data_IF_198608613729
#
_entry.id   IF_198608613729
#
_cell.length_a   1.000
_cell.length_b   1.000
_cell.length_c   1.000
_cell.angle_alpha   90.00
_cell.angle_beta   90.00
_cell.angle_gamma   90.00
#
_symmetry.space_group_name_H-M   'P 1'
#
loop_
_entity.id
_entity.type
_entity.pdbx_description
1 polymer ?
#
# COMPACT_ATOMS: atom_id res chain seq x y z
N UNK A 1 7.01 -11.83 -1.36
CA UNK A 1 7.37 -12.56 -0.72
C UNK A 1 7.86 -13.89 -0.66
N UNK A 2 9.00 -14.28 -0.36
CA UNK A 2 9.43 -15.54 -0.23
C UNK A 2 9.10 -16.32 -0.59
N UNK A 3 9.50 -17.80 -0.84
CA UNK A 3 9.21 -18.75 -1.27
C UNK A 3 8.53 -19.66 -0.03
N UNK A 4 9.40 -19.32 1.03
CA UNK A 4 8.47 -20.65 2.43
C UNK A 4 7.87 -19.63 3.12
N UNK A 5 7.70 -18.88 3.19
CA UNK A 5 6.78 -17.20 3.46
C UNK A 5 5.28 -18.00 2.52
N UNK A 6 5.74 -18.02 1.49
CA UNK A 6 4.63 -18.14 0.39
C UNK A 6 3.89 -19.98 0.38
N UNK A 7 4.53 -20.28 0.96
CA UNK A 7 4.23 -21.78 1.24
C UNK A 7 3.40 -22.04 2.57
N UNK A 8 3.21 -21.12 3.64
CA UNK A 8 3.34 -20.75 5.36
C UNK A 8 1.77 -20.52 5.08
N UNK A 9 1.86 -19.31 4.10
CA UNK A 9 0.58 -18.23 3.69
C UNK A 9 -0.48 -19.33 2.97
N UNK A 10 -0.12 -20.10 1.64
CA UNK A 10 -0.70 -20.65 0.48
C UNK A 10 -1.00 -21.94 0.92
N UNK A 11 -0.59 -22.79 1.66
CA UNK A 11 -0.99 -24.25 2.24
C UNK A 11 -1.85 -24.44 3.01
N UNK A 12 -2.50 -23.32 3.62
CA UNK A 12 -3.47 -23.49 4.70
C UNK A 12 -4.82 -23.30 4.29
N UNK A 13 -5.73 -23.47 4.46
CA UNK A 13 -7.49 -23.32 4.51
C UNK A 13 -7.71 -22.08 4.34
N UNK A 14 -6.45 -21.06 4.93
CA UNK A 14 -6.97 -19.18 5.18
C UNK A 14 -6.10 -18.82 5.16
N UNK A 15 -5.71 -18.33 4.13
CA UNK A 15 -4.32 -17.19 3.47
C UNK A 15 -4.24 -15.42 4.38
N UNK A 16 -5.26 -14.90 4.41
CA UNK A 16 -5.46 -14.18 4.94
C UNK A 16 -5.04 -14.32 6.35
N UNK A 17 -5.83 -15.06 7.15
CA UNK A 17 -6.01 -15.32 9.09
C UNK A 17 -3.98 -15.59 9.05
N UNK A 18 -3.70 -16.27 7.72
CA UNK A 18 -1.81 -16.55 8.24
C UNK A 18 -0.73 -15.16 7.68
N UNK A 19 -1.50 -14.20 6.88
CA UNK A 19 -0.59 -12.85 6.46
C UNK A 19 -1.22 -12.28 7.51
N UNK A 20 -1.92 -12.08 8.55
CA UNK A 20 -2.15 -11.25 9.45
C UNK A 20 -1.68 -11.85 10.92
N UNK A 21 -1.47 -13.38 11.09
CA UNK A 21 0.00 -13.87 11.80
C UNK A 21 1.24 -13.77 11.85
N UNK A 22 1.97 -13.28 10.20
CA UNK A 22 2.87 -13.86 9.63
C UNK A 22 3.42 -12.18 9.90
N UNK A 23 3.11 -11.43 9.39
CA UNK A 23 2.58 -10.00 9.29
C UNK A 23 1.94 -8.75 9.81
N UNK A 24 1.89 -9.01 11.43
CA UNK A 24 0.90 -8.81 11.76
C UNK A 24 1.14 -6.80 11.86
N UNK A 25 2.61 -6.81 12.17
CA UNK A 25 2.51 -4.91 11.72
C UNK A 25 2.53 -4.54 10.72
N UNK A 26 2.34 -4.88 9.27
CA UNK A 26 2.16 -4.56 8.57
C UNK A 26 0.39 -4.35 8.05
N UNK A 27 0.16 -5.61 8.63
CA UNK A 27 -1.83 -5.79 8.21
C UNK A 27 -1.86 -4.49 9.15
N UNK A 28 -1.65 -4.45 10.23
CA UNK A 28 -2.11 -2.75 11.12
C UNK A 28 -1.79 -1.55 10.51
N UNK A 29 -0.71 -1.56 9.69
CA UNK A 29 -0.57 -0.52 9.04
C UNK A 29 -1.28 -0.29 7.94
N UNK A 30 -1.43 -1.38 7.05
CA UNK A 30 -2.32 -1.55 5.76
C UNK A 30 -3.81 -1.06 6.36
N UNK A 31 -4.16 -1.43 7.55
CA UNK A 31 -5.30 -1.32 8.03
C UNK A 31 -5.52 0.56 8.25
N UNK A 32 -4.54 0.57 8.83
CA UNK A 32 -4.73 2.65 9.36
C UNK A 32 -4.48 3.08 8.00
N UNK A 33 -3.85 2.94 6.73
CA UNK A 33 -3.76 3.15 5.96
C UNK A 33 -5.02 3.35 4.96
N UNK A 34 -5.88 2.17 5.07
CA UNK A 34 -7.08 2.30 4.35
C UNK A 34 -8.23 3.06 4.80
N UNK A 35 -8.11 3.32 6.35
CA UNK A 35 -9.13 3.94 6.67
C UNK A 35 -8.75 5.69 6.88
N UNK A 36 -7.27 6.23 6.91
CA UNK A 36 -6.72 7.30 6.87
C UNK A 36 -6.81 8.06 5.23
N UNK A 37 -7.51 7.14 4.52
CA UNK A 37 -7.62 7.24 2.88
C UNK A 37 -9.45 7.82 2.69
N UNK A 38 -9.50 7.01 3.58
CA UNK A 38 -11.17 7.26 3.62
C UNK A 38 -11.63 8.31 4.46
N UNK A 39 -10.73 8.53 5.08
CA UNK A 39 -10.98 9.98 5.99
C UNK A 39 -10.85 10.92 5.52
N UNK A 40 -9.89 10.89 4.56
CA UNK A 40 -8.92 11.96 3.72
C UNK A 40 -8.39 12.86 4.98
N UNK A 41 -7.53 12.04 6.00
CA UNK A 41 -6.38 12.13 7.23
C UNK A 41 -5.25 13.23 6.31
N UNK A 42 -4.67 14.03 6.85
CA UNK A 42 -3.60 15.10 6.23
C UNK A 42 -2.11 13.65 6.53
N UNK A 43 -1.39 14.09 5.64
CA UNK A 43 -0.27 13.55 5.63
C UNK A 43 0.95 14.55 4.59
N UNK A 44 2.04 15.30 5.05
CA UNK A 44 2.94 15.88 5.02
C UNK A 44 3.68 15.70 3.75
N UNK A 45 4.46 14.43 3.33
CA UNK A 45 4.80 13.74 2.83
C UNK A 45 3.51 13.90 1.32
N UNK A 46 2.61 13.32 1.84
CA UNK A 46 1.20 13.05 0.48
C UNK A 46 0.90 14.47 0.17
N UNK A 47 0.86 15.47 0.90
CA UNK A 47 0.99 16.64 0.99
C UNK A 47 1.37 17.31 -0.10
N UNK A 48 3.07 17.40 -0.19
CA UNK A 48 4.16 17.70 -0.51
C UNK A 48 4.01 17.67 -2.18
N UNK A 49 3.99 16.12 -2.76
CA UNK A 49 3.52 15.25 -3.63
C UNK A 49 2.61 15.81 -4.48
N UNK A 50 1.36 15.98 -4.15
CA UNK A 50 0.06 16.34 -4.68
C UNK A 50 0.36 18.22 -4.69
N UNK A 51 1.23 18.90 -4.23
CA UNK A 51 1.55 20.25 -4.35
C UNK A 51 2.78 19.85 -5.84
N UNK A 52 3.03 19.37 -5.65
CA UNK A 52 4.58 18.97 -6.81
C UNK A 52 3.33 18.26 -8.13
N UNK A 53 2.60 17.54 -7.93
CA UNK A 53 2.21 17.04 -9.25
C UNK A 53 0.62 18.06 -9.43
N UNK A 54 -0.23 18.87 -8.54
CA UNK A 54 -0.92 19.52 -9.01
C UNK A 54 -2.49 18.72 -9.10
N UNK A 55 -3.50 19.33 -9.46
CA UNK A 55 -4.71 18.65 -9.51
C UNK A 55 -4.68 17.30 -10.17
N UNK A 56 -5.47 16.20 -9.67
CA UNK A 56 -5.28 14.83 -10.09
C UNK A 56 -7.05 14.81 -9.88
N UNK A 57 -7.67 13.50 -11.37
CA UNK A 57 -9.08 13.37 -11.03
C UNK A 57 -9.25 12.65 -10.61
N UNK A 58 -8.05 11.64 -9.57
CA UNK A 58 -8.33 10.38 -8.75
C UNK A 58 -8.10 10.72 -7.55
N UNK A 59 -8.65 9.62 -6.45
CA UNK A 59 -7.90 9.86 -5.27
C UNK A 59 -6.77 9.12 -4.77
N UNK A 60 -5.75 9.47 -4.21
CA UNK A 60 -4.73 8.46 -3.74
C UNK A 60 -4.21 9.61 -2.52
N UNK A 61 -3.88 8.44 -1.54
CA UNK A 61 -2.69 8.73 -0.66
C UNK A 61 -1.43 8.39 -0.47
N UNK A 62 -0.29 8.78 -0.07
CA UNK A 62 0.83 8.34 -0.37
C UNK A 62 1.74 8.76 1.10
N UNK A 63 2.50 7.44 1.29
CA UNK A 63 3.27 7.60 2.71
C UNK A 63 4.40 7.73 2.85
N UNK A 64 5.45 7.58 3.03
CA UNK A 64 6.98 7.66 3.14
C UNK A 64 7.22 7.20 4.81
N UNK A 65 8.25 6.05 4.16
CA UNK A 65 8.49 5.15 5.57
C UNK A 65 10.17 5.00 5.52
N UNK A 66 10.91 4.92 6.20
CA UNK A 66 12.76 4.60 6.14
C UNK A 66 12.59 3.23 5.53
N UNK A 67 13.31 2.94 4.41
CA UNK A 67 13.98 1.66 3.52
C UNK A 67 14.06 0.60 4.63
N UNK A 68 15.14 0.81 5.93
CA UNK A 68 15.98 -0.23 6.42
C UNK A 68 14.99 -0.63 7.67
N UNK A 69 13.58 0.10 7.73
CA UNK A 69 12.58 -0.79 8.57
C UNK A 69 12.48 -1.90 8.21
N UNK A 70 11.96 -2.63 8.87
CA UNK A 70 11.21 -3.90 8.75
C UNK A 70 10.30 -4.21 8.26
N UNK A 71 9.16 -3.23 8.65
CA UNK A 71 7.74 -3.35 8.18
C UNK A 71 7.85 -2.51 6.66
N UNK A 72 8.38 -1.65 6.43
CA UNK A 72 8.72 -1.78 4.89
C UNK A 72 8.99 -2.57 3.53
N UNK A 73 9.75 -3.41 4.48
CA UNK A 73 10.46 -4.39 3.56
C UNK A 73 8.97 -5.67 3.94
N UNK A 74 8.59 -6.07 4.99
CA UNK A 74 7.23 -6.87 5.07
C UNK A 74 6.22 -6.07 4.09
N UNK A 75 5.73 -4.79 4.19
CA UNK A 75 4.74 -4.26 3.00
C UNK A 75 5.39 -4.84 1.55
N UNK A 76 6.44 -4.22 1.49
CA UNK A 76 6.77 -4.32 -0.20
C UNK A 76 6.97 -6.13 -0.25
N UNK A 77 7.29 -7.10 0.49
CA UNK A 77 6.71 -8.47 0.11
C UNK A 77 5.79 -8.49 0.13
N UNK A 78 4.64 -8.51 0.99
CA UNK A 78 3.04 -8.26 0.53
C UNK A 78 2.76 -8.06 -0.39
N UNK A 79 2.76 -6.60 -0.58
CA UNK A 79 2.50 -5.75 -2.02
C UNK A 79 3.35 -6.23 -3.09
N UNK A 80 4.38 -6.70 -3.13
CA UNK A 80 5.12 -7.34 -4.21
C UNK A 80 4.42 -8.82 -5.12
N UNK A 81 3.81 -9.74 -3.95
CA UNK A 81 2.85 -10.69 -4.72
C UNK A 81 1.79 -10.35 -5.00
N UNK A 82 1.15 -11.03 -6.36
CA UNK A 82 0.48 -10.45 -6.41
C UNK A 82 -1.17 -10.60 -5.50
N UNK A 83 -0.98 -12.07 -5.09
CA UNK A 83 -2.03 -13.16 -4.48
C UNK A 83 -2.54 -12.50 -3.64
N UNK A 84 -1.36 -11.80 -2.77
CA UNK A 84 -1.58 -11.31 -1.62
C UNK A 84 -2.09 -10.16 -1.41
N UNK A 85 -1.27 -9.21 -2.12
CA UNK A 85 -1.93 -7.97 -2.67
C UNK A 85 -3.48 -7.87 -3.50
N UNK A 86 -3.99 -8.86 -4.04
CA UNK A 86 -5.12 -8.50 -4.11
C UNK A 86 -5.91 -9.56 -3.11
N UNK A 87 -5.80 -10.33 -2.16
CA UNK A 87 -6.39 -10.67 -1.04
C UNK A 87 -6.65 -9.57 0.02
N UNK A 88 -5.47 -8.93 0.03
CA UNK A 88 -5.62 -7.65 1.26
C UNK A 88 -6.57 -6.31 0.57
N UNK A 89 -6.50 -5.98 -0.56
CA UNK A 89 -7.14 -5.09 -1.35
C UNK A 89 -8.76 -5.39 -1.16
N UNK A 90 -8.86 -6.58 -1.78
CA UNK A 90 -10.62 -7.35 -1.23
C UNK A 90 -11.07 -7.69 0.07
N UNK A 91 -10.11 -7.51 1.07
CA UNK A 91 -10.97 -7.65 2.85
C UNK A 91 -10.63 -5.95 2.83
N UNK A 92 -9.78 -5.30 2.81
CA UNK A 92 -9.84 -4.29 3.63
C UNK A 92 -10.77 -3.15 2.48
N UNK A 93 -10.99 -3.06 1.24
CA UNK A 93 -11.67 -2.18 0.44
C UNK A 93 -13.55 -2.89 1.49
N UNK A 94 -13.73 -4.26 1.32
CA UNK A 94 -14.76 -4.89 2.69
C UNK A 94 -14.88 -4.19 3.71
N UNK A 95 -13.78 -3.91 4.47
CA UNK A 95 -13.31 -3.40 5.89
C UNK A 95 -13.87 -2.27 5.87
N UNK A 96 -13.84 -1.19 5.16
CA UNK A 96 -13.87 0.56 4.99
C UNK A 96 -15.15 0.83 3.55
N UNK A 97 -15.59 -0.38 3.44
CA UNK A 97 -16.95 0.23 2.66
C UNK A 97 -16.94 0.57 1.17
N UNK A 98 -15.34 0.28 0.76
CA UNK A 98 -15.13 1.14 -0.52
C UNK A 98 -13.93 0.43 -1.33
N UNK A 99 -14.09 0.70 -2.63
CA UNK A 99 -12.50 -0.29 -3.18
C UNK A 99 -11.46 0.65 -2.57
N UNK A 100 -10.28 -0.01 -2.45
CA UNK A 100 -8.62 0.38 -1.75
C UNK A 100 -8.08 -0.32 -2.90
N UNK A 101 -7.24 0.28 -3.49
CA UNK A 101 -6.03 -0.38 -4.39
C UNK A 101 -4.66 0.05 -3.64
N UNK A 102 -3.72 -1.07 -3.46
CA UNK A 102 -2.07 -0.52 -2.86
C UNK A 102 -1.51 -0.74 -3.96
N UNK A 103 -0.43 0.03 -3.75
CA UNK A 103 0.93 -0.20 -4.82
C UNK A 103 1.69 0.81 -3.90
N UNK A 104 3.32 -0.17 -4.37
CA UNK A 104 4.24 0.48 -3.60
C UNK A 104 4.84 1.74 -4.54
N UNK A 105 5.50 2.67 -4.21
CA UNK A 105 6.08 3.79 -4.79
C UNK A 105 7.53 3.82 -4.47
N UNK A 106 8.43 3.98 -5.14
CA UNK A 106 9.80 4.24 -5.08
C UNK A 106 9.77 3.04 -4.12
N UNK A 107 11.44 2.99 -3.41
CA UNK A 107 11.84 1.40 -2.32
C UNK A 107 11.02 2.05 -0.66
N UNK A 108 10.30 3.00 -0.76
CA UNK A 108 9.77 3.20 0.88
C UNK A 108 8.69 3.68 1.03
N UNK A 109 8.09 4.18 0.02
CA UNK A 109 6.77 4.62 -0.01
C UNK A 109 5.40 3.85 -1.16
N UNK A 110 4.50 4.29 0.50
CA UNK A 110 3.12 3.32 -0.09
C UNK A 110 2.01 4.04 -0.49
N UNK A 111 1.11 3.59 -1.81
CA UNK A 111 0.21 4.40 -2.29
C UNK A 111 -1.03 3.43 -2.28
N UNK A 112 -2.17 4.05 -1.64
CA UNK A 112 -3.78 3.90 -1.47
C UNK A 112 -4.24 4.44 -2.68
N UNK A 113 -5.22 3.95 -3.08
CA UNK A 113 -6.00 4.35 -4.16
C UNK A 113 -7.12 3.88 -4.45
N UNK A 114 -8.36 4.83 -4.91
CA UNK A 114 -9.69 4.58 -5.46
C UNK A 114 -10.17 3.47 -6.33
N UNK A 115 -8.84 3.16 -6.99
CA UNK A 115 -8.57 2.45 -8.23
C UNK A 115 -7.28 1.86 -8.35
N UNK A 116 -7.38 1.14 -9.20
CA UNK A 116 -5.82 1.09 -10.08
C UNK A 116 -5.37 2.17 -10.97
N UNK A 117 -4.45 2.88 -10.83
CA UNK A 117 -4.09 3.49 -11.35
C UNK A 117 -3.08 3.34 -12.59
N UNK A 118 -3.00 4.07 -13.67
CA UNK A 118 -2.49 3.91 -14.96
C UNK A 118 -0.90 4.29 -14.71
N UNK A 119 0.04 3.99 -15.82
CA UNK A 119 1.37 4.43 -15.53
C UNK A 119 1.56 5.83 -16.12
N UNK A 120 0.68 6.40 -16.53
CA UNK A 120 0.33 8.16 -16.70
C UNK A 120 0.21 8.80 -15.21
N UNK A 121 -0.73 8.24 -14.19
CA UNK A 121 -1.16 8.83 -13.55
C UNK A 121 -0.29 8.32 -12.10
N UNK A 122 0.54 7.01 -12.15
CA UNK A 122 1.77 6.76 -11.32
C UNK A 122 2.83 7.48 -11.56
N UNK A 123 3.19 7.26 -12.96
CA UNK A 123 4.69 8.11 -13.36
C UNK A 123 4.65 9.17 -12.23
N UNK A 124 3.81 10.33 -12.71
CA UNK A 124 4.18 11.92 -11.96
C UNK A 124 4.44 11.38 -10.02
N UNK A 125 3.81 10.60 -9.64
CA UNK A 125 3.65 10.47 -8.20
C UNK A 125 4.92 9.83 -8.01
N UNK A 126 5.51 8.94 -8.67
CA UNK A 126 6.99 8.13 -8.82
C UNK A 126 8.22 9.48 -9.01
N UNK A 127 8.27 10.35 -9.91
CA UNK A 127 8.98 11.33 -10.10
C UNK A 127 9.08 12.45 -8.71
N UNK A 128 7.71 12.97 -8.27
CA UNK A 128 7.79 13.69 -7.28
C UNK A 128 8.21 12.63 -6.05
N UNK A 129 7.59 11.89 -5.63
CA UNK A 129 8.31 11.09 -4.38
C UNK A 129 9.97 10.88 -4.37
N UNK A 130 10.55 10.69 -5.67
CA UNK A 130 12.20 10.43 -5.40
C UNK A 130 12.89 12.00 -5.28
N UNK A 131 12.21 12.93 -5.40
CA UNK A 131 12.42 14.33 -5.90
C UNK A 131 12.49 14.74 -4.14
N UNK A 132 11.79 13.92 -3.33
CA UNK A 132 11.50 14.29 -1.85
C UNK A 132 12.22 13.37 -0.87
N UNK A 133 13.21 12.54 -1.37
CA UNK A 133 14.20 11.52 -0.31
C UNK A 133 15.33 12.74 -0.49
#
# INVERSE_FOLDING_TARGET
>A
MDCKTATLVYKTGNPLEKIQEIFPEAWKFLSAQSWAFVEGKTDEFDAEIKRSIGQTPFQFRITHRDDTEQLTKDISELLGDITSRLLLEQHFSQVVGRPIYFSTICCSSHLTADRELTLDEVLPIQRAAVQLQ
#
